data_IF_975818705813
#
_entry.id   IF_975818705813
#
_cell.length_a   1.000
_cell.length_b   1.000
_cell.length_c   1.000
_cell.angle_alpha   90.00
_cell.angle_beta   90.00
_cell.angle_gamma   90.00
#
_symmetry.space_group_name_H-M   'P 1'
#
loop_
_entity.id
_entity.type
_entity.pdbx_description
1 polymer ?
#
# COMPACT_ATOMS: atom_id res chain seq x y z
N UNK A 1 -9.04 -17.14 22.78
CA UNK A 1 -9.42 -15.52 21.65
C UNK A 1 -9.00 -14.21 21.93
N UNK A 2 -8.70 -13.50 22.86
CA UNK A 2 -7.84 -12.56 22.91
C UNK A 2 -6.33 -12.42 22.50
N UNK A 3 -5.45 -13.44 22.19
CA UNK A 3 -4.13 -13.90 21.77
C UNK A 3 -4.39 -13.73 20.45
N UNK A 4 -5.41 -14.28 19.51
CA UNK A 4 -5.23 -13.78 18.24
C UNK A 4 -5.90 -12.73 17.59
N UNK A 5 -6.55 -12.13 18.14
CA UNK A 5 -6.78 -10.39 17.85
C UNK A 5 -5.36 -9.53 17.99
N UNK A 6 -5.05 -9.85 18.68
CA UNK A 6 -3.43 -8.97 19.19
C UNK A 6 -3.09 -9.63 18.09
N UNK A 7 -2.14 -10.80 17.97
CA UNK A 7 -1.66 -11.19 16.86
C UNK A 7 -1.97 -10.52 15.35
N UNK A 8 -3.25 -10.70 15.08
CA UNK A 8 -3.93 -9.95 13.87
C UNK A 8 -3.43 -8.63 14.09
N UNK A 9 -3.63 -8.01 14.70
CA UNK A 9 -2.96 -6.33 14.53
C UNK A 9 -1.48 -6.31 14.49
N UNK A 10 -0.73 -6.60 14.82
CA UNK A 10 0.55 -6.98 14.82
C UNK A 10 0.99 -7.29 13.29
N UNK A 11 0.39 -8.15 12.35
CA UNK A 11 0.83 -8.67 11.08
C UNK A 11 0.02 -7.45 10.25
N UNK A 12 -1.14 -6.65 10.57
CA UNK A 12 -1.37 -5.81 9.97
C UNK A 12 -0.47 -4.66 9.63
N UNK A 13 -0.13 -4.07 10.72
CA UNK A 13 0.84 -3.35 10.92
C UNK A 13 2.18 -3.96 10.59
N UNK A 14 2.56 -4.87 10.66
CA UNK A 14 3.99 -5.03 9.90
C UNK A 14 3.85 -4.95 8.43
N UNK A 15 2.46 -5.40 8.12
CA UNK A 15 2.07 -5.40 6.53
C UNK A 15 2.14 -3.86 6.03
N UNK A 16 1.44 -2.76 6.79
CA UNK A 16 1.10 -1.64 6.48
C UNK A 16 2.48 -1.03 6.37
N UNK A 17 3.12 -1.23 7.47
CA UNK A 17 4.93 -0.53 7.98
C UNK A 17 5.60 -0.84 6.29
N UNK A 18 5.67 -2.25 6.50
CA UNK A 18 6.16 -2.77 5.20
C UNK A 18 6.35 -2.35 3.45
N UNK A 19 4.55 -2.27 3.29
CA UNK A 19 4.40 -1.71 2.08
C UNK A 19 4.65 -0.02 2.10
N UNK A 20 4.45 0.20 2.94
CA UNK A 20 4.55 2.54 2.97
C UNK A 20 6.07 2.51 3.13
N UNK A 21 6.94 1.44 3.34
CA UNK A 21 8.86 1.66 3.13
C UNK A 21 9.05 1.36 1.57
N UNK A 22 8.33 -0.04 1.21
CA UNK A 22 8.56 0.18 -0.27
C UNK A 22 7.57 1.32 -1.05
N UNK A 23 6.87 1.60 -0.85
CA UNK A 23 6.25 2.96 -1.60
C UNK A 23 7.01 3.72 -1.50
N UNK A 24 7.97 4.31 -0.60
CA UNK A 24 8.84 5.41 -0.28
C UNK A 24 10.08 5.27 -1.25
N UNK A 25 10.97 3.75 -1.22
CA UNK A 25 11.74 3.42 -1.97
C UNK A 25 11.65 3.17 -3.12
N UNK A 26 10.22 2.69 -3.70
CA UNK A 26 10.19 3.21 -5.41
C UNK A 26 9.92 4.53 -5.78
N UNK A 27 9.19 5.53 -4.64
CA UNK A 27 9.34 6.88 -5.14
C UNK A 27 11.13 7.58 -5.15
N UNK A 28 11.66 7.15 -4.53
CA UNK A 28 12.77 7.91 -4.38
C UNK A 28 13.53 7.47 -5.59
N UNK A 29 13.51 6.16 -5.67
CA UNK A 29 14.24 5.48 -6.98
C UNK A 29 13.08 5.83 -8.39
N UNK A 30 12.12 6.00 -8.57
CA UNK A 30 11.25 6.54 -9.23
C UNK A 30 11.54 7.73 -10.08
N UNK A 31 12.01 8.97 -8.75
CA UNK A 31 12.33 10.26 -8.88
C UNK A 31 13.56 10.30 -9.50
N UNK A 32 14.60 9.93 -8.88
CA UNK A 32 15.88 9.76 -9.86
C UNK A 32 15.81 9.32 -11.15
N UNK A 33 14.77 8.53 -11.52
CA UNK A 33 14.47 7.89 -12.89
C UNK A 33 14.46 9.29 -13.73
N UNK A 34 13.49 9.65 -13.15
CA UNK A 34 12.26 10.49 -14.02
C UNK A 34 13.28 11.72 -13.91
N UNK A 35 14.12 12.00 -12.71
CA UNK A 35 15.03 13.36 -13.46
C UNK A 35 15.98 12.88 -14.25
N UNK A 36 16.37 11.51 -14.46
CA UNK A 36 17.61 11.05 -15.50
C UNK A 36 17.77 11.29 -16.46
N UNK A 37 15.72 10.41 -16.95
CA UNK A 37 15.35 10.59 -18.05
C UNK A 37 14.08 11.33 -18.38
N UNK A 38 14.15 12.32 -17.69
CA UNK A 38 13.11 13.95 -18.36
C UNK A 38 11.80 12.99 -18.69
N UNK A 39 11.25 11.78 -17.59
CA UNK A 39 9.90 10.88 -17.61
C UNK A 39 9.05 12.11 -16.94
N UNK A 40 7.90 12.04 -17.22
CA UNK A 40 6.73 12.35 -16.93
C UNK A 40 6.43 12.12 -15.23
N UNK A 41 6.04 12.75 -14.15
CA UNK A 41 6.41 13.09 -12.82
C UNK A 41 5.14 12.47 -12.14
N UNK A 42 4.84 10.91 -12.29
CA UNK A 42 3.96 10.03 -12.06
C UNK A 42 4.79 9.66 -11.00
N UNK A 43 5.81 9.70 -9.93
CA UNK A 43 6.04 9.81 -8.79
C UNK A 43 5.27 9.98 -7.76
N UNK A 44 4.57 11.41 -8.04
CA UNK A 44 3.24 11.75 -7.41
C UNK A 44 2.61 10.60 -6.76
N UNK A 45 1.77 9.65 -7.42
CA UNK A 45 0.88 9.03 -7.45
C UNK A 45 1.69 7.98 -6.26
N UNK A 46 2.47 7.71 -5.85
CA UNK A 46 3.24 7.09 -4.39
C UNK A 46 2.43 7.28 -3.26
N UNK A 47 2.39 8.77 -3.62
CA UNK A 47 1.76 9.57 -2.44
C UNK A 47 0.47 9.70 -2.24
N UNK A 48 -0.31 9.38 -3.16
CA UNK A 48 -1.44 9.40 -3.50
C UNK A 48 -1.83 8.04 -2.74
N UNK A 49 -1.01 6.80 -3.53
CA UNK A 49 -1.25 5.56 -2.79
C UNK A 49 -0.88 5.59 -0.93
N UNK A 50 0.38 5.70 -0.81
CA UNK A 50 0.74 6.20 0.49
C UNK A 50 -0.59 6.77 1.66
N UNK A 51 -1.10 7.57 1.14
CA UNK A 51 -1.86 8.51 1.76
C UNK A 51 -3.25 7.85 1.88
N UNK A 52 -3.73 6.89 1.03
CA UNK A 52 -4.87 6.48 1.03
C UNK A 52 -4.56 4.87 2.14
N UNK A 53 -3.82 4.27 2.27
CA UNK A 53 -3.03 3.21 2.88
C UNK A 53 -3.05 3.52 4.22
N UNK A 54 -2.44 4.83 4.55
CA UNK A 54 -2.83 5.75 5.82
C UNK A 54 -3.90 5.57 6.10
N UNK A 55 -5.00 5.88 5.50
CA UNK A 55 -6.29 6.82 5.79
C UNK A 55 -7.05 5.30 5.95
N UNK A 56 -6.18 3.82 4.95
CA UNK A 56 -7.40 2.65 5.61
C UNK A 56 -6.89 2.06 6.90
N UNK A 57 -5.29 2.38 7.16
CA UNK A 57 -5.07 1.83 8.60
C UNK A 57 -5.44 2.47 9.88
N UNK A 58 -6.00 3.84 9.55
CA UNK A 58 -6.51 4.81 10.55
C UNK A 58 -7.99 4.06 10.43
N UNK A 59 -8.45 3.92 9.54
CA UNK A 59 -10.04 3.36 9.82
C UNK A 59 -9.95 1.89 10.61
N UNK A 60 -9.09 1.14 9.76
CA UNK A 60 -9.33 -0.19 10.62
C UNK A 60 -8.91 -0.45 12.04
N UNK A 61 -7.74 0.41 12.18
CA UNK A 61 -7.42 0.79 13.97
C UNK A 61 -8.92 1.41 14.81
N UNK A 62 -9.85 2.52 13.90
CA UNK A 62 -10.91 2.97 14.21
C UNK A 62 -11.84 1.61 14.74
N UNK A 63 -11.79 0.58 13.61
CA UNK A 63 -12.57 -0.58 13.66
C UNK A 63 -12.32 -1.58 14.66
N UNK A 64 -11.16 -1.79 15.20
CA UNK A 64 -10.40 -2.85 15.91
C UNK A 64 -10.61 -1.63 17.58
N UNK A 65 -10.62 -0.51 17.41
CA UNK A 65 -10.75 0.09 18.81
C UNK A 65 -12.01 0.45 19.29
N UNK A 66 -13.00 0.32 18.46
CA UNK A 66 -14.52 0.34 18.34
C UNK A 66 -14.78 -1.24 18.54
N UNK A 67 -14.14 -2.22 18.59
CA UNK A 67 -14.90 -3.53 18.47
C UNK A 67 -13.94 -4.32 19.34
N UNK A 68 -12.86 -3.57 20.83
CA UNK A 68 -12.52 -4.71 21.54
C UNK A 68 -13.16 -5.21 22.58
N UNK A 69 -14.73 -4.79 22.79
CA UNK A 69 -15.86 -5.70 23.31
C UNK A 69 -17.36 -5.68 22.81
N UNK A 70 -17.45 -6.48 21.92
CA UNK A 70 -18.85 -7.03 21.70
C UNK A 70 -19.78 -5.94 21.05
N UNK A 71 -19.94 -4.43 20.88
CA UNK A 71 -20.50 -3.37 20.83
C UNK A 71 -20.48 -3.51 18.74
N UNK A 72 -21.42 -4.33 18.51
CA UNK A 72 -21.10 -3.81 16.78
C UNK A 72 -22.46 -2.39 17.03
N UNK A 73 -21.65 -1.28 16.67
CA UNK A 73 -22.18 0.17 16.73
C UNK A 73 -22.89 -0.08 15.11
N UNK A 74 -24.48 -0.06 15.44
CA UNK A 74 -25.02 0.35 13.92
C UNK A 74 -24.94 1.21 13.25
N UNK A 75 -24.71 0.85 12.26
CA UNK A 75 -24.07 1.98 11.03
C UNK A 75 -22.53 2.23 10.92
N UNK A 76 -21.94 1.28 11.75
CA UNK A 76 -20.50 1.33 11.44
C UNK A 76 -19.93 0.41 10.45
N UNK A 77 -21.19 -0.62 10.08
CA UNK A 77 -20.56 -2.20 9.61
C UNK A 77 -19.77 -1.88 8.25
N UNK A 78 -19.91 -0.74 7.56
CA UNK A 78 -19.11 -0.62 6.07
C UNK A 78 -17.96 -0.18 6.87
N UNK A 79 -17.24 0.22 7.72
CA UNK A 79 -15.98 0.79 8.23
C UNK A 79 -15.34 -0.39 7.47
N UNK A 80 -15.15 -1.50 7.95
CA UNK A 80 -14.61 -2.45 8.02
C UNK A 80 -14.71 -3.42 6.48
N UNK A 81 -15.64 -3.31 5.14
CA UNK A 81 -15.15 -3.72 3.85
C UNK A 81 -14.46 -2.37 3.38
N UNK A 82 -14.94 -1.21 3.58
CA UNK A 82 -14.07 0.15 3.05
C UNK A 82 -12.82 0.46 2.93
N UNK A 83 -12.24 0.19 4.43
CA UNK A 83 -11.77 0.29 4.82
C UNK A 83 -10.19 -0.69 4.15
N UNK A 84 -10.61 -1.94 3.38
CA UNK A 84 -10.16 -3.25 2.95
C UNK A 84 -10.24 -3.03 1.50
N UNK A 85 -10.97 -2.75 1.23
CA UNK A 85 -11.19 -1.97 -0.53
C UNK A 85 -10.04 -1.00 -0.55
N UNK A 86 -9.98 -0.14 0.00
CA UNK A 86 -9.13 1.64 0.19
C UNK A 86 -7.56 0.61 0.10
N UNK A 87 -7.66 -0.18 1.03
CA UNK A 87 -6.06 -1.40 1.07
C UNK A 87 -5.69 -1.71 0.10
N UNK A 88 -6.59 -2.57 -0.37
CA UNK A 88 -5.95 -3.50 -1.70
C UNK A 88 -6.44 -2.33 -2.96
N UNK A 89 -7.00 -1.45 -3.72
CA UNK A 89 -7.23 -0.83 -4.50
C UNK A 89 -5.55 -0.03 -4.51
N UNK A 90 -5.35 0.48 -3.21
CA UNK A 90 -3.87 0.96 -2.88
C UNK A 90 -3.14 0.46 -3.27
N UNK A 91 -2.79 -1.12 -3.41
CA UNK A 91 -1.68 -2.07 -3.96
C UNK A 91 -1.78 -2.22 -5.01
N UNK A 92 -2.75 -2.06 -5.61
CA UNK A 92 -3.24 -2.59 -7.14
C UNK A 92 -2.99 -1.45 -7.33
N UNK A 93 -2.95 -0.46 -7.65
CA UNK A 93 -2.67 1.25 -8.13
C UNK A 93 -1.23 1.52 -7.84
N UNK A 94 -0.57 0.85 -6.91
CA UNK A 94 0.92 1.09 -6.86
C UNK A 94 1.48 0.09 -7.47
N UNK A 95 1.20 -0.93 -7.68
CA UNK A 95 1.61 -2.36 -8.65
C UNK A 95 1.91 -1.21 -9.81
N UNK A 96 0.41 -1.01 -10.79
CA UNK A 96 0.36 -0.69 -11.90
C UNK A 96 1.56 0.67 -12.44
N UNK A 97 1.67 1.61 -11.02
CA UNK A 97 2.45 2.26 -11.03
C UNK A 97 3.66 1.93 -11.43
N UNK A 98 4.01 0.83 -10.82
CA UNK A 98 5.70 0.48 -10.79
C UNK A 98 5.81 -0.21 -11.71
N UNK A 99 4.89 -1.42 -12.32
CA UNK A 99 4.59 -1.88 -13.99
C UNK A 99 5.18 -0.81 -14.84
N UNK A 100 4.30 0.10 -15.30
CA UNK A 100 4.31 1.19 -15.60
C UNK A 100 5.92 2.03 -16.22
N UNK A 101 6.53 2.30 -14.84
CA UNK A 101 7.54 2.79 -14.19
C UNK A 101 9.04 2.21 -14.85
N UNK A 102 9.03 0.75 -14.15
CA UNK A 102 9.96 -0.31 -14.13
C UNK A 102 9.43 -1.40 -15.29
N UNK A 103 8.04 -1.74 -15.62
CA UNK A 103 8.51 -2.62 -16.33
C UNK A 103 8.74 -2.93 -17.98
N UNK A 104 9.84 -1.72 -18.56
CA UNK A 104 10.60 -1.29 -19.48
C UNK A 104 12.55 -1.56 -18.62
N UNK A 105 12.11 -1.83 -18.03
CA UNK A 105 13.80 -3.16 -17.75
C UNK A 105 13.49 -4.14 -17.45
N UNK A 106 12.34 -4.93 -17.49
CA UNK A 106 11.99 -7.02 -17.63
C UNK A 106 12.66 -6.82 -18.47
N UNK A 107 12.37 -6.72 -20.24
CA UNK A 107 12.60 -6.87 -21.17
C UNK A 107 14.07 -6.78 -21.72
N UNK A 108 14.64 -5.49 -21.05
CA UNK A 108 16.60 -5.40 -21.08
C UNK A 108 16.78 -6.42 -20.27
N UNK A 109 16.70 -6.60 -19.33
CA UNK A 109 17.63 -7.43 -18.18
C UNK A 109 17.70 -8.84 -18.65
N UNK A 110 16.41 -9.32 -19.36
CA UNK A 110 15.93 -10.73 -20.33
C UNK A 110 17.05 -10.93 -21.11
N UNK A 111 16.99 -9.84 -21.87
CA UNK A 111 17.76 -9.88 -22.85
C UNK A 111 19.56 -9.83 -22.59
N UNK A 112 20.06 -9.03 -21.22
CA UNK A 112 21.49 -9.20 -21.22
C UNK A 112 21.80 -10.35 -20.18
N UNK A 113 21.12 -10.87 -19.81
CA UNK A 113 21.17 -12.57 -18.98
C UNK A 113 21.47 -13.83 -20.41
N UNK A 114 20.63 -13.38 -21.72
CA UNK A 114 21.01 -14.44 -22.84
C UNK A 114 22.48 -14.14 -23.51
N UNK A 115 23.52 -13.11 -23.02
CA UNK A 115 24.75 -12.91 -23.65
C UNK A 115 25.76 -13.57 -22.68
#
# INVERSE_FOLDING_TARGET
MIENGILDILNWLIMFVSLIIVSLIFKDLSKRLGEALQIKKYYRLFDVCVGIMILAMIMIFVEYASGFGSMQIPGIEWIAPVSRIMFFGSIVVEVVVILKYWGWIIPEVLSSLKK
#
